data_IF_980521925175
#
_entry.id   IF_980521925175
#
_cell.length_a   1.000
_cell.length_b   1.000
_cell.length_c   1.000
_cell.angle_alpha   90.00
_cell.angle_beta   90.00
_cell.angle_gamma   90.00
#
_symmetry.space_group_name_H-M   'P 1'
#
loop_
_entity.id
_entity.type
_entity.pdbx_description
1 polymer ?
#
# COMPACT_ATOMS: atom_id res chain seq x y z
N UNK A 1 -0.42 -11.93 -12.13
CA UNK A 1 -1.55 -12.13 -11.37
C UNK A 1 -2.22 -12.84 -11.99
N UNK A 2 -2.64 -14.26 -12.23
CA UNK A 2 -3.94 -14.27 -13.49
C UNK A 2 -5.10 -13.88 -12.71
N UNK A 3 -6.19 -13.47 -13.45
CA UNK A 3 -7.30 -13.11 -12.81
C UNK A 3 -8.27 -14.35 -12.41
N UNK A 4 -8.37 -15.34 -13.70
CA UNK A 4 -8.72 -16.36 -13.64
C UNK A 4 -8.58 -17.55 -12.33
N UNK A 5 -7.03 -17.62 -12.38
CA UNK A 5 -6.58 -19.02 -10.98
C UNK A 5 -6.78 -17.65 -9.92
N UNK A 6 -6.63 -16.89 -9.94
CA UNK A 6 -7.31 -16.43 -8.50
C UNK A 6 -8.75 -16.55 -7.96
N UNK A 7 -9.50 -16.29 -9.19
CA UNK A 7 -11.38 -16.60 -8.65
C UNK A 7 -10.99 -17.78 -8.18
N UNK A 8 -10.75 -18.69 -8.99
CA UNK A 8 -10.55 -20.16 -8.71
C UNK A 8 -10.06 -20.58 -6.49
N UNK A 9 -9.03 -19.76 -6.87
CA UNK A 9 -8.18 -20.04 -5.54
C UNK A 9 -8.96 -19.17 -4.59
N UNK A 10 -9.96 -17.64 -4.55
CA UNK A 10 -10.65 -17.43 -3.93
C UNK A 10 -11.80 -17.80 -3.32
N UNK A 11 -12.86 -18.63 -4.38
CA UNK A 11 -13.59 -20.12 -4.30
C UNK A 11 -13.06 -20.69 -3.15
N UNK A 12 -12.20 -21.35 -3.39
CA UNK A 12 -11.80 -22.63 -2.43
C UNK A 12 -12.06 -21.77 -1.31
N UNK A 13 -10.60 -20.80 -1.15
CA UNK A 13 -10.92 -20.52 0.14
C UNK A 13 -12.13 -20.00 1.04
N UNK A 14 -13.03 -19.02 0.51
CA UNK A 14 -14.66 -19.14 1.11
C UNK A 14 -15.06 -20.43 1.18
N UNK A 15 -14.78 -21.06 0.86
CA UNK A 15 -15.64 -22.74 1.16
C UNK A 15 -14.87 -23.19 2.26
N UNK A 16 -13.88 -22.79 3.08
CA UNK A 16 -13.21 -23.36 3.91
C UNK A 16 -14.32 -22.58 5.41
N UNK A 17 -14.87 -23.94 6.20
CA UNK A 17 -15.29 -24.06 7.14
C UNK A 17 -14.92 -22.31 8.40
N UNK A 18 -15.44 -21.42 8.67
CA UNK A 18 -14.83 -20.15 9.41
C UNK A 18 -14.31 -19.44 8.56
N UNK A 19 -14.08 -19.12 7.46
CA UNK A 19 -13.18 -18.68 6.72
C UNK A 19 -13.24 -16.88 7.02
N UNK A 20 -11.55 -16.20 7.14
CA UNK A 20 -11.68 -14.92 7.95
C UNK A 20 -11.82 -14.07 6.86
N UNK A 21 -11.96 -12.67 7.32
CA UNK A 21 -12.12 -12.24 6.49
C UNK A 21 -10.96 -12.12 5.17
N UNK A 22 -10.85 -11.78 4.12
CA UNK A 22 -10.15 -12.11 3.20
C UNK A 22 -9.40 -10.71 2.37
N UNK A 23 -8.20 -10.59 2.56
CA UNK A 23 -7.77 -9.42 1.44
C UNK A 23 -6.83 -9.91 0.31
N UNK A 24 -6.48 -9.23 -0.72
CA UNK A 24 -5.59 -9.10 -1.68
C UNK A 24 -4.62 -8.64 -1.93
N UNK A 25 -3.29 -8.93 -1.48
CA UNK A 25 -2.08 -8.47 -1.79
C UNK A 25 -1.83 -8.19 -3.18
N UNK A 26 -0.95 -7.00 -3.91
CA UNK A 26 -1.35 -6.99 -5.28
C UNK A 26 0.10 -5.92 -5.58
N UNK A 27 0.74 -6.63 -6.38
CA UNK A 27 2.07 -6.45 -6.95
C UNK A 27 2.17 -4.92 -7.13
N UNK A 28 3.07 -3.69 -7.09
CA UNK A 28 2.96 -2.40 -7.92
C UNK A 28 3.59 -2.66 -9.26
N UNK A 29 3.75 -3.69 -9.55
CA UNK A 29 4.46 -3.71 -11.30
C UNK A 29 2.88 -3.67 -12.15
N UNK A 30 1.93 -4.04 -11.24
CA UNK A 30 0.23 -4.30 -12.46
C UNK A 30 0.13 -3.08 -13.24
N UNK A 31 -0.48 -3.23 -14.31
CA UNK A 31 -1.22 -2.37 -15.07
C UNK A 31 -2.61 -1.65 -14.59
N UNK A 32 -2.94 -0.52 -14.78
CA UNK A 32 -4.19 0.08 -14.52
C UNK A 32 -5.70 -1.16 -15.01
N UNK A 33 -5.21 -1.33 -15.84
CA UNK A 33 -6.13 -2.37 -16.36
C UNK A 33 -6.51 -3.51 -15.63
N UNK A 34 -5.30 -4.60 -14.76
CA UNK A 34 -5.55 -5.69 -14.24
C UNK A 34 -5.58 -5.15 -12.61
N UNK A 35 -5.60 -4.54 -12.16
CA UNK A 35 -5.97 -3.36 -10.99
C UNK A 35 -7.51 -3.36 -11.01
N UNK A 36 -7.98 -2.49 -12.61
CA UNK A 36 -9.55 -2.51 -12.44
C UNK A 36 -10.32 -4.14 -12.77
N UNK A 37 -9.42 -5.15 -13.21
CA UNK A 37 -10.01 -6.32 -13.14
C UNK A 37 -9.86 -7.19 -11.85
N UNK A 38 -8.74 -6.72 -11.14
CA UNK A 38 -8.57 -7.54 -9.64
C UNK A 38 -10.14 -6.41 -9.11
N UNK A 39 -10.39 -5.44 -9.10
CA UNK A 39 -11.26 -4.38 -8.04
C UNK A 39 -12.52 -5.15 -8.67
N UNK A 40 -13.00 -5.53 -9.83
CA UNK A 40 -14.19 -6.00 -10.50
C UNK A 40 -14.36 -7.22 -9.89
N UNK A 41 -13.34 -8.17 -10.08
CA UNK A 41 -13.21 -9.89 -8.78
C UNK A 41 -13.48 -9.88 -7.41
N UNK A 42 -12.77 -8.66 -6.92
CA UNK A 42 -12.92 -8.45 -5.78
C UNK A 42 -14.45 -8.51 -5.00
N UNK A 43 -15.31 -7.55 -5.98
CA UNK A 43 -16.75 -7.03 -6.06
C UNK A 43 -17.53 -8.41 -6.62
N UNK A 44 -17.13 -9.39 -7.13
CA UNK A 44 -18.17 -10.49 -7.51
C UNK A 44 -17.88 -11.18 -6.28
N UNK A 45 -16.72 -11.81 -5.92
CA UNK A 45 -16.20 -12.21 -5.25
C UNK A 45 -16.83 -11.69 -3.17
N UNK A 46 -17.05 -10.73 -3.36
CA UNK A 46 -17.13 -10.61 -1.84
C UNK A 46 -16.13 -10.37 -1.02
N UNK A 47 -14.61 -10.27 -1.78
CA UNK A 47 -13.72 -9.81 -0.81
C UNK A 47 -13.42 -9.00 -0.01
N UNK A 48 -13.03 -8.57 1.46
CA UNK A 48 -13.12 -7.56 2.15
C UNK A 48 -12.35 -6.68 1.89
N UNK A 49 -11.21 -6.50 1.32
CA UNK A 49 -10.54 -5.22 0.60
C UNK A 49 -9.01 -5.49 0.19
N UNK A 50 -8.04 -4.85 -0.40
CA UNK A 50 -6.55 -5.18 -0.94
C UNK A 50 -5.29 -3.96 -0.23
N UNK A 51 -4.55 -5.54 0.05
CA UNK A 51 -3.38 -4.69 0.59
C UNK A 51 -2.38 -4.21 -0.29
N UNK A 52 -2.01 -2.97 -1.05
CA UNK A 52 -1.63 -2.22 -1.85
C UNK A 52 0.50 -1.63 -1.25
N UNK A 53 1.17 -1.51 -1.57
CA UNK A 53 1.58 -3.14 -2.33
C UNK A 53 2.44 -4.16 -1.91
N UNK A 54 2.82 -5.22 -2.67
CA UNK A 54 4.04 -5.62 -2.52
C UNK A 54 5.52 -5.43 -2.72
N UNK A 55 6.45 -5.88 -3.11
CA UNK A 55 7.72 -5.34 -3.36
C UNK A 55 7.46 -5.32 -5.21
N UNK A 56 8.48 -4.35 -5.75
CA UNK A 56 9.07 -4.00 -7.13
C UNK A 56 9.68 -5.13 -7.67
N UNK A 57 9.47 -5.22 -8.67
CA UNK A 57 10.50 -5.64 -9.34
C UNK A 57 11.11 -4.43 -10.61
N UNK A 58 10.52 -3.83 -10.53
CA UNK A 58 10.91 -2.35 -11.73
C UNK A 58 12.71 -1.54 -10.93
N UNK A 59 12.82 -1.55 -11.43
CA UNK A 59 14.75 -1.00 -11.39
C UNK A 59 14.56 0.17 -12.01
N UNK A 60 13.89 0.90 -12.36
CA UNK A 60 13.95 2.05 -13.14
C UNK A 60 14.52 3.17 -12.43
N UNK A 61 15.80 3.78 -12.00
CA UNK A 61 16.33 5.19 -11.84
C UNK A 61 17.66 4.49 -11.18
N UNK A 62 17.80 2.94 -10.68
CA UNK A 62 18.52 2.63 -9.62
C UNK A 62 19.53 1.44 -10.20
N UNK A 63 19.42 1.78 -11.71
CA UNK A 63 20.00 0.75 -12.44
C UNK A 63 21.98 0.63 -12.36
N UNK A 64 22.52 2.07 -11.80
CA UNK A 64 23.53 2.14 -11.46
C UNK A 64 23.74 2.34 -9.92
N UNK A 65 22.66 1.83 -8.95
CA UNK A 65 23.34 2.37 -7.62
C UNK A 65 23.68 0.66 -7.30
N UNK A 66 24.98 0.90 -6.78
CA UNK A 66 25.92 -0.27 -6.32
C UNK A 66 25.23 -0.35 -4.29
N UNK A 67 25.30 -1.71 -4.24
CA UNK A 67 24.85 -2.17 -2.97
C UNK A 67 26.70 -2.45 -2.16
N UNK A 68 26.56 -1.43 -1.64
CA UNK A 68 28.17 -1.18 -0.52
C UNK A 68 28.65 -2.41 -0.03
N UNK A 69 27.70 -3.04 0.46
CA UNK A 69 27.89 -4.59 1.24
C UNK A 69 28.41 -5.31 -0.34
N UNK A 70 27.67 -5.71 -1.23
CA UNK A 70 28.76 -7.02 -2.14
C UNK A 70 28.95 -6.31 -3.05
N UNK A 71 29.08 -5.15 -3.17
CA UNK A 71 29.60 -4.54 -4.16
C UNK A 71 28.97 -4.71 -5.88
N UNK A 72 27.38 -5.54 -6.09
CA UNK A 72 27.07 -5.19 -6.75
C UNK A 72 26.01 -4.58 -7.27
N UNK A 73 25.87 -4.45 -8.48
CA UNK A 73 24.86 -3.34 -8.82
C UNK A 73 23.12 -3.87 -8.35
N UNK A 74 22.28 -2.80 -7.51
CA UNK A 74 21.12 -3.38 -7.27
C UNK A 74 20.19 -3.64 -8.22
N UNK A 75 20.07 -3.19 -9.72
CA UNK A 75 19.73 -4.23 -10.80
C UNK A 75 20.02 -5.57 -10.93
N UNK A 76 21.18 -5.84 -10.13
CA UNK A 76 21.04 -7.44 -11.04
C UNK A 76 20.82 -8.64 -9.10
N UNK A 77 20.60 -7.94 -8.29
CA UNK A 77 20.18 -8.45 -7.05
C UNK A 77 18.57 -8.82 -7.11
N UNK A 78 18.84 -10.53 -6.67
CA UNK A 78 17.41 -11.03 -6.90
C UNK A 78 16.20 -10.21 -5.48
N UNK A 79 15.20 -10.99 -5.70
CA UNK A 79 14.28 -10.16 -4.74
C UNK A 79 13.29 -9.13 -5.53
N UNK A 80 12.67 -8.27 -4.68
CA UNK A 80 11.99 -7.56 -4.81
C UNK A 80 12.30 -6.15 -3.77
N UNK A 81 12.27 -4.97 -4.96
CA UNK A 81 12.36 -3.75 -4.08
C UNK A 81 11.62 -2.94 -3.18
N UNK A 82 11.80 -2.54 -2.06
CA UNK A 82 10.87 -2.18 -0.81
C UNK A 82 11.42 -0.80 -0.60
N UNK A 83 10.78 -0.29 0.57
CA UNK A 83 10.91 1.13 1.04
C UNK A 83 10.62 2.14 0.37
N UNK A 84 11.32 3.21 0.47
CA UNK A 84 10.85 4.61 0.16
C UNK A 84 10.79 4.71 -1.29
N UNK A 85 11.57 3.75 -2.27
CA UNK A 85 11.25 3.54 -3.87
C UNK A 85 10.08 3.49 -4.27
N UNK A 86 9.10 2.94 -3.57
CA UNK A 86 7.95 2.02 -3.59
C UNK A 86 6.65 3.62 -3.32
N UNK A 87 7.30 4.56 -2.52
CA UNK A 87 6.23 5.44 -2.32
C UNK A 87 5.11 5.94 -3.18
N UNK A 88 5.86 6.41 -3.95
CA UNK A 88 5.02 7.27 -5.14
C UNK A 88 3.97 6.50 -6.01
N UNK A 89 4.67 5.54 -6.17
CA UNK A 89 3.96 4.31 -7.27
C UNK A 89 2.87 3.52 -6.35
N UNK A 90 3.12 3.79 -5.46
CA UNK A 90 2.14 2.52 -3.76
C UNK A 90 1.29 3.89 -4.02
N UNK A 91 1.15 5.13 -3.54
CA UNK A 91 0.40 6.31 -3.18
C UNK A 91 -0.53 6.01 -4.67
N UNK A 92 -0.01 6.30 -5.83
CA UNK A 92 -0.73 6.11 -7.13
C UNK A 92 -1.70 5.08 -7.41
N UNK A 93 -1.39 3.88 -7.10
CA UNK A 93 -2.15 2.84 -7.03
C UNK A 93 -3.42 2.90 -6.03
N UNK A 94 -3.14 2.85 -4.85
CA UNK A 94 -3.91 3.58 -4.01
C UNK A 94 -4.92 4.61 -4.44
N UNK A 95 -4.76 5.72 -4.61
CA UNK A 95 -5.80 6.70 -5.34
C UNK A 95 -6.71 6.18 -6.28
N UNK A 96 -5.60 5.58 -7.47
CA UNK A 96 -6.61 4.71 -8.58
C UNK A 96 -7.55 4.13 -7.93
N UNK A 97 -7.42 2.81 -6.84
CA UNK A 97 -8.67 2.06 -6.01
C UNK A 97 -9.47 2.87 -5.84
N UNK A 98 -9.39 3.76 -5.04
CA UNK A 98 -10.01 4.60 -4.32
C UNK A 98 -10.92 4.56 -5.25
N UNK A 99 -10.66 5.54 -6.36
CA UNK A 99 -11.09 6.20 -7.10
C UNK A 99 -12.47 5.15 -7.51
N UNK A 100 -11.95 4.05 -8.37
CA UNK A 100 -13.45 2.62 -8.22
C UNK A 100 -14.20 2.56 -7.46
N UNK A 101 -13.58 2.38 -6.25
CA UNK A 101 -14.99 2.11 -4.85
C UNK A 101 -14.28 2.80 -3.66
N UNK A 102 -14.72 3.83 -3.09
CA UNK A 102 -14.54 4.69 -2.01
C UNK A 102 -14.80 3.59 -0.69
N UNK A 103 -15.36 2.65 -0.81
CA UNK A 103 -15.92 2.02 0.20
C UNK A 103 -14.98 0.75 0.39
N UNK A 104 -14.38 0.20 -0.57
CA UNK A 104 -13.77 -0.47 -0.35
C UNK A 104 -12.40 -0.54 0.62
N UNK A 105 -12.01 -1.55 1.27
CA UNK A 105 -10.95 -1.24 2.36
C UNK A 105 -9.71 -1.81 1.89
N UNK A 106 -8.60 -0.50 1.51
CA UNK A 106 -8.01 -0.43 1.46
C UNK A 106 -6.44 -0.28 2.58
N UNK A 107 -5.65 -1.02 2.43
CA UNK A 107 -4.65 -1.44 3.25
C UNK A 107 -2.96 -1.14 2.80
N UNK A 108 -2.75 0.28 2.62
CA UNK A 108 -1.48 0.70 2.27
C UNK A 108 -0.30 0.26 2.68
N UNK A 109 0.50 -0.30 1.92
CA UNK A 109 2.02 -0.74 2.01
C UNK A 109 3.26 0.12 1.01
N UNK A 110 4.70 0.01 1.63
CA UNK A 110 5.30 0.19 0.41
C UNK A 110 6.34 2.11 0.89
N UNK A 111 7.22 2.36 1.43
CA UNK A 111 7.65 3.65 1.74
C UNK A 111 6.93 4.02 2.27
N UNK A 112 6.27 4.05 3.63
CA UNK A 112 6.02 4.37 4.77
C UNK A 112 7.23 4.52 5.70
N UNK A 113 7.81 5.92 6.23
CA UNK A 113 9.08 6.28 6.75
C UNK A 113 9.06 7.33 7.68
N UNK A 114 8.05 8.09 8.09
CA UNK A 114 8.06 9.36 8.43
C UNK A 114 6.36 9.37 8.45
N UNK A 115 5.94 10.15 9.41
CA UNK A 115 4.41 10.84 9.93
C UNK A 115 3.65 10.89 7.98
N UNK A 116 4.52 11.97 7.79
CA UNK A 116 4.32 12.83 6.19
C UNK A 116 3.87 11.23 5.27
N UNK A 117 4.63 10.51 5.19
CA UNK A 117 4.28 9.09 4.05
C UNK A 117 3.28 8.55 4.47
N UNK A 118 3.19 8.47 6.32
CA UNK A 118 1.75 7.54 6.26
C UNK A 118 0.34 8.76 6.06
N UNK A 119 0.64 10.05 6.15
CA UNK A 119 -0.68 10.85 6.14
C UNK A 119 -1.06 10.93 4.66
N UNK A 120 0.40 10.78 3.80
CA UNK A 120 -0.20 11.29 2.25
C UNK A 120 -0.74 9.58 1.96
N UNK A 121 -0.31 8.31 2.17
CA UNK A 121 -0.80 7.32 2.41
C UNK A 121 -2.50 7.08 2.52
N UNK A 122 -2.69 7.41 3.60
CA UNK A 122 -4.01 7.98 3.98
C UNK A 122 -5.23 9.09 3.39
N UNK A 123 -4.27 9.93 3.01
CA UNK A 123 -5.48 11.26 1.97
C UNK A 123 -4.96 10.44 0.28
N UNK A 124 -4.37 9.26 0.25
CA UNK A 124 -4.34 8.50 -0.95
C UNK A 124 -5.71 8.33 -1.06
N UNK A 125 -6.11 7.55 0.04
CA UNK A 125 -7.59 6.38 -0.11
C UNK A 125 -7.00 5.63 0.71
N UNK A 126 -5.99 5.17 1.57
CA UNK A 126 -6.04 3.58 2.40
C UNK A 126 -6.55 3.78 4.18
N UNK A 127 -7.39 3.45 4.24
CA UNK A 127 -8.01 3.10 5.54
C UNK A 127 -7.41 2.61 6.73
N UNK A 128 -6.20 1.78 6.16
CA UNK A 128 -5.28 1.18 6.95
C UNK A 128 -3.61 1.62 6.75
N UNK A 129 -2.59 1.66 7.13
CA UNK A 129 -1.00 1.35 6.58
C UNK A 129 -0.68 0.69 7.64
N UNK A 130 0.49 -0.31 6.82
CA UNK A 130 1.25 -1.19 6.96
C UNK A 130 2.79 -0.29 6.83
N UNK A 131 3.62 -0.54 8.18
CA UNK A 131 5.01 -0.50 7.87
C UNK A 131 5.97 -1.65 7.68
N UNK A 132 6.97 -1.88 7.21
CA UNK A 132 7.99 -2.91 7.52
C UNK A 132 9.44 -2.16 6.82
N UNK A 133 9.55 -1.95 6.11
CA UNK A 133 10.93 -1.56 5.55
C UNK A 133 11.86 -0.28 6.36
N UNK A 134 10.18 0.70 6.23
CA UNK A 134 10.63 1.67 7.42
C UNK A 134 10.90 1.33 8.66
N UNK A 135 9.83 0.50 9.57
CA UNK A 135 10.58 -0.28 10.66
C UNK A 135 11.90 -0.16 11.06
N UNK A 136 12.69 -1.09 9.89
CA UNK A 136 13.68 -1.73 10.10
C UNK A 136 14.90 -0.55 10.52
N UNK A 137 14.60 0.46 9.78
CA UNK A 137 15.35 1.24 9.36
C UNK A 137 15.25 2.76 10.84
N UNK A 138 14.04 2.82 11.41
CA UNK A 138 14.17 4.01 11.94
C UNK A 138 13.47 3.29 13.29
N UNK A 139 13.47 2.40 13.66
CA UNK A 139 12.92 1.43 14.81
C UNK A 139 11.64 1.50 15.58
N UNK A 140 11.17 0.84 16.59
CA UNK A 140 10.02 0.92 17.12
C UNK A 140 9.55 2.58 17.66
N UNK A 141 10.17 3.35 17.27
CA UNK A 141 9.89 4.69 17.24
C UNK A 141 9.28 5.34 16.20
N UNK A 142 8.69 4.86 15.16
CA UNK A 142 8.23 5.09 13.91
C UNK A 142 6.95 5.22 13.98
N UNK A 143 6.19 4.01 14.94
CA UNK A 143 4.71 3.88 14.89
C UNK A 143 4.33 5.14 15.45
N UNK A 144 4.74 5.20 16.78
CA UNK A 144 4.29 6.56 17.93
C UNK A 144 4.51 7.47 17.01
N UNK A 145 5.65 8.01 16.02
CA UNK A 145 5.84 9.56 15.82
C UNK A 145 4.87 9.46 14.30
N UNK A 146 4.42 8.36 14.15
CA UNK A 146 3.33 8.59 12.87
C UNK A 146 2.26 8.86 13.65
N UNK A 147 1.37 8.15 14.51
CA UNK A 147 0.75 8.31 14.98
C UNK A 147 -0.01 9.45 15.66
N UNK A 148 1.34 10.08 16.55
CA UNK A 148 1.37 11.76 16.60
C UNK A 148 1.25 12.83 15.35
N UNK A 149 2.12 12.32 14.44
CA UNK A 149 2.27 13.16 13.24
C UNK A 149 0.71 13.21 12.70
N UNK A 150 -0.01 12.17 12.57
CA UNK A 150 -1.41 12.06 11.87
C UNK A 150 -2.59 13.30 13.34
N UNK A 151 -2.36 13.15 14.35
CA UNK A 151 -3.09 13.60 15.37
C UNK A 151 -2.85 15.07 14.95
N UNK A 152 -1.57 15.64 14.66
CA UNK A 152 -1.53 17.15 14.40
C UNK A 152 -2.12 17.19 13.28
N UNK A 153 -2.24 16.34 12.11
CA UNK A 153 -3.09 16.89 11.04
C UNK A 153 -4.18 16.88 11.03
N UNK A 154 -4.80 16.05 11.93
CA UNK A 154 -6.17 16.01 12.59
C UNK A 154 -7.15 17.55 12.69
N UNK A 155 -5.44 17.81 13.93
CA UNK A 155 -5.97 18.98 14.54
C UNK A 155 -6.48 20.10 13.39
N UNK A 156 -4.69 20.21 13.20
CA UNK A 156 -4.55 21.06 12.07
C UNK A 156 -5.76 21.37 10.69
N UNK A 157 -6.38 20.24 10.53
CA UNK A 157 -7.77 20.22 9.26
C UNK A 157 -9.04 20.28 9.90
N UNK A 158 -8.63 20.53 11.39
CA UNK A 158 -10.39 20.62 12.15
C UNK A 158 -11.51 19.27 11.59
N UNK A 159 -10.36 17.83 11.60
CA UNK A 159 -11.06 16.75 11.45
C UNK A 159 -10.72 16.34 12.77
N UNK A 160 -12.68 15.62 12.58
CA UNK A 160 -12.82 14.80 14.03
C UNK A 160 -12.35 13.07 14.08
N UNK A 161 -12.47 12.89 13.06
CA UNK A 161 -12.68 11.35 12.17
C UNK A 161 -11.75 11.06 11.42
N UNK A 162 -10.05 10.11 11.44
CA UNK A 162 -9.22 9.65 10.34
C UNK A 162 -10.37 8.96 9.05
N UNK A 163 -11.30 8.91 9.32
CA UNK A 163 -12.16 8.42 8.14
C UNK A 163 -12.36 9.96 7.02
N UNK A 164 -12.65 11.05 7.46
CA UNK A 164 -13.10 12.12 7.04
C UNK A 164 -11.43 12.44 5.94
N UNK A 165 -10.34 12.08 6.73
CA UNK A 165 -9.20 12.06 5.74
C UNK A 165 -8.37 11.24 4.71
N UNK A 166 -9.56 10.36 4.78
CA UNK A 166 -9.43 8.89 4.06
C UNK A 166 -9.43 9.02 2.44
N UNK A 167 -8.73 9.34 1.70
CA UNK A 167 -8.95 9.90 0.18
C UNK A 167 -9.57 11.32 -0.17
N UNK A 168 -8.77 12.10 0.90
CA UNK A 168 -9.17 13.59 1.01
C UNK A 168 -8.37 14.54 0.10
N UNK A 169 -6.95 13.84 -0.18
CA UNK A 169 -6.23 14.91 -1.03
C UNK A 169 -5.33 15.88 -0.18
N UNK A 170 -5.88 15.83 1.32
CA UNK A 170 -5.34 16.55 2.25
C UNK A 170 -3.34 16.75 2.51
N UNK A 171 -2.67 17.56 1.81
CA UNK A 171 -1.58 17.73 1.79
C UNK A 171 -0.94 17.82 3.41
N UNK A 172 0.14 17.58 3.76
CA UNK A 172 0.97 17.54 4.52
C UNK A 172 1.18 19.05 5.43
N UNK A 173 1.22 19.31 6.42
CA UNK A 173 1.64 20.71 6.50
C UNK A 173 2.72 20.62 8.49
N UNK A 174 3.75 21.79 8.32
CA UNK A 174 4.52 21.70 9.07
C UNK A 174 4.45 22.05 10.41
#
# INVERSE_FOLDING_TARGET
QDPILLRELLKEIKNLPECPPLFIKIAPDLSFKDIDEICQLINDEEINGIIATNTSLDRLGLENTLIEKTGTLLSEESGGLSGKPLRNKANKIIRHIHNIDKNLTLIGVGGIDSPEAAWERITSGASLIQVYTGWIYKGPRLVPDILQGILKQLNYYQISNIKEAVGSGLSWKN
#
